data_IF_662770641977
#
_entry.id   IF_662770641977
#
_cell.length_a   1.000
_cell.length_b   1.000
_cell.length_c   1.000
_cell.angle_alpha   90.00
_cell.angle_beta   90.00
_cell.angle_gamma   90.00
#
_symmetry.space_group_name_H-M   'P 1'
#
loop_
_entity.id
_entity.type
_entity.pdbx_description
1 polymer ?
#
# COMPACT_ATOMS: atom_id res chain seq x y z
N UNK A 1 -2.70 10.04 5.63
CA UNK A 1 -1.18 9.62 4.94
C UNK A 1 -1.53 9.01 3.34
N UNK A 2 -1.06 9.18 2.76
CA UNK A 2 -1.34 8.28 0.89
C UNK A 2 0.27 7.65 0.81
N UNK A 3 -0.12 6.05 0.78
CA UNK A 3 0.63 4.78 0.25
C UNK A 3 0.76 4.44 -0.68
N UNK A 4 1.91 4.39 -1.83
CA UNK A 4 1.88 3.43 -3.09
C UNK A 4 2.20 2.45 -2.38
N UNK A 5 1.07 1.05 -2.84
CA UNK A 5 1.55 -0.28 -2.30
C UNK A 5 1.44 -1.19 -3.58
N UNK A 6 2.42 -2.32 -3.26
CA UNK A 6 2.22 -3.49 -4.16
C UNK A 6 2.32 -4.75 -3.39
N UNK A 7 1.27 -5.38 -3.81
CA UNK A 7 1.13 -6.71 -2.71
C UNK A 7 0.55 -7.90 -4.19
N UNK A 8 0.75 -8.95 -3.15
CA UNK A 8 0.30 -10.41 -3.80
C UNK A 8 -0.88 -11.03 -3.02
N UNK A 9 -2.14 -11.23 -4.04
CA UNK A 9 -3.08 -12.10 -3.39
C UNK A 9 -2.90 -13.54 -3.10
N UNK A 10 -3.34 -14.61 -2.73
CA UNK A 10 -3.76 -15.91 -2.59
C UNK A 10 -3.01 -16.62 -3.67
N UNK A 11 -4.17 -16.16 -5.22
CA UNK A 11 -3.57 -16.13 -6.57
C UNK A 11 -2.55 -16.06 -6.67
N UNK A 12 -1.65 -15.46 -6.42
CA UNK A 12 -0.36 -15.11 -7.04
C UNK A 12 -0.68 -13.80 -7.73
N UNK A 13 -1.07 -12.94 -7.99
CA UNK A 13 -1.75 -11.87 -8.74
C UNK A 13 -1.31 -10.85 -8.02
N UNK A 14 -0.33 -9.63 -8.75
CA UNK A 14 0.14 -8.98 -8.00
C UNK A 14 -1.09 -7.41 -8.35
N UNK A 15 -1.50 -6.77 -6.85
CA UNK A 15 -1.93 -5.91 -7.21
C UNK A 15 -0.87 -4.77 -6.32
N UNK A 16 -1.49 -3.25 -7.12
CA UNK A 16 -0.61 -2.20 -7.22
C UNK A 16 -1.80 -1.26 -6.70
N UNK A 17 -1.36 -0.15 -6.04
CA UNK A 17 -2.27 0.85 -5.99
C UNK A 17 -1.87 1.89 -4.61
N UNK A 18 -3.16 2.80 -4.39
CA UNK A 18 -2.48 3.69 -3.48
C UNK A 18 -3.59 3.64 -2.09
N UNK A 19 -3.59 3.57 -0.78
CA UNK A 19 -4.20 3.50 0.20
C UNK A 19 -3.79 5.04 1.20
N UNK A 20 -4.78 4.92 1.82
CA UNK A 20 -4.42 5.97 2.79
C UNK A 20 -4.92 5.60 4.02
N UNK A 21 -3.42 5.82 5.01
CA UNK A 21 -3.47 4.83 6.48
C UNK A 21 -2.75 6.38 7.38
N UNK A 22 -3.25 6.22 8.51
CA UNK A 22 -2.18 6.99 9.83
C UNK A 22 -1.17 7.04 9.63
N UNK A 23 -0.81 5.68 9.47
CA UNK A 23 1.18 5.11 9.37
C UNK A 23 1.17 4.15 8.35
N UNK A 24 2.21 3.85 8.31
CA UNK A 24 2.84 2.92 7.30
C UNK A 24 2.62 1.75 7.65
N UNK A 25 2.99 1.55 9.05
CA UNK A 25 2.01 0.01 9.70
C UNK A 25 0.41 -0.44 10.00
N UNK A 26 -0.28 1.07 9.61
CA UNK A 26 -1.88 0.86 9.44
C UNK A 26 -1.78 0.73 8.45
N UNK A 27 -0.91 0.88 7.15
CA UNK A 27 -1.13 0.39 5.26
C UNK A 27 -0.67 -1.25 5.48
N UNK A 28 0.08 -1.20 6.22
CA UNK A 28 0.33 -2.88 6.04
C UNK A 28 -1.28 -3.76 7.00
N UNK A 29 -1.51 -3.13 8.28
CA UNK A 29 -2.39 -3.86 8.36
C UNK A 29 -3.96 -4.20 7.64
N UNK A 30 -4.16 -2.38 6.92
CA UNK A 30 -5.00 -2.80 6.02
C UNK A 30 -5.06 -3.44 4.78
N UNK A 31 -3.82 -3.54 4.26
CA UNK A 31 -3.78 -4.39 3.09
C UNK A 31 -3.84 -5.80 3.45
N UNK A 32 -3.33 -5.97 4.80
CA UNK A 32 -2.89 -7.64 5.30
C UNK A 32 -4.59 -8.01 5.25
N UNK A 33 -5.14 -7.76 5.97
CA UNK A 33 -6.65 -7.83 6.46
C UNK A 33 -7.44 -7.56 5.17
N UNK A 34 -7.54 -7.63 4.03
CA UNK A 34 -7.85 -7.13 2.62
C UNK A 34 -7.22 -8.42 1.78
N UNK A 35 -6.54 -9.27 2.77
CA UNK A 35 -5.83 -10.32 1.55
C UNK A 35 -4.47 -10.33 0.99
N UNK A 36 -3.65 -8.90 0.62
CA UNK A 36 -2.90 -8.88 0.39
C UNK A 36 -1.22 -8.91 0.99
N UNK A 37 -0.55 -9.80 0.77
CA UNK A 37 0.71 -9.66 1.15
C UNK A 37 1.49 -8.52 0.72
N UNK A 38 1.79 -7.96 1.14
CA UNK A 38 2.33 -6.45 0.72
C UNK A 38 3.91 -7.09 0.30
N UNK A 39 4.52 -6.40 -0.97
CA UNK A 39 5.54 -6.94 -1.04
C UNK A 39 6.46 -5.21 -0.68
N UNK A 40 5.72 -4.24 -1.73
CA UNK A 40 6.63 -3.08 -1.46
C UNK A 40 5.28 -2.13 -0.72
N UNK A 41 5.97 -1.54 0.16
CA UNK A 41 5.32 -0.23 0.73
C UNK A 41 5.94 1.21 0.56
N UNK A 42 5.24 2.03 0.01
CA UNK A 42 6.42 3.66 0.27
C UNK A 42 4.85 4.88 0.26
N UNK A 43 5.50 5.42 0.76
CA UNK A 43 4.14 7.25 1.63
C UNK A 43 4.70 7.80 -0.26
N UNK A 44 3.31 8.20 -0.49
CA UNK A 44 3.10 9.17 -1.94
C UNK A 44 3.87 10.33 -1.59
N UNK A 45 4.77 10.47 -2.12
CA UNK A 45 5.07 11.97 -1.93
C UNK A 45 4.33 12.61 -2.60
N UNK A 46 3.42 13.72 -2.18
CA UNK A 46 3.08 14.84 -3.14
C UNK A 46 4.03 15.55 -3.67
N UNK A 47 4.07 15.86 -5.00
CA UNK A 47 4.73 16.71 -5.75
C UNK A 47 4.83 17.53 -5.39
N UNK A 48 6.60 18.15 -5.04
CA UNK A 48 6.78 19.36 -4.37
C UNK A 48 7.27 20.44 -5.34
N UNK A 49 6.49 20.60 -6.78
CA UNK A 49 6.59 21.34 -7.56
C UNK A 49 5.10 21.58 -8.29
N UNK A 50 4.80 22.92 -8.43
CA UNK A 50 3.42 24.03 -8.62
C UNK A 50 4.26 24.55 -9.81
#
# INVERSE_FOLDING_TARGET
>A
MKFNYQGRNKKGEIHTGQIEASSKEGAISLLQKNGLYVTFLEEAKSPLYA
#
